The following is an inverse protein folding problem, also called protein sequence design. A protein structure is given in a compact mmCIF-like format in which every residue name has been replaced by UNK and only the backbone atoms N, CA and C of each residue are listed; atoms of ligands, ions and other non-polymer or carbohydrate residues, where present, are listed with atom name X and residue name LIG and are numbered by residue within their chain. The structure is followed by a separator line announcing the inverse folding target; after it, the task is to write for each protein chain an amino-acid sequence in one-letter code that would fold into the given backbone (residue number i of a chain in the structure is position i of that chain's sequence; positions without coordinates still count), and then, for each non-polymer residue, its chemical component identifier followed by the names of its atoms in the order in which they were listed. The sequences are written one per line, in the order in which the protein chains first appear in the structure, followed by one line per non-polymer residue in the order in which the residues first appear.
data_IF_011728541996
#
_entry.id   IF_011728541996
#
_cell.length_a   1.000
_cell.length_b   1.000
_cell.length_c   1.000
_cell.angle_alpha   90.00
_cell.angle_beta   90.00
_cell.angle_gamma   90.00
#
_symmetry.space_group_name_H-M   'P 1'
#
loop_
_entity.id
_entity.type
_entity.pdbx_description
1 polymer ?
#
# COMPACT_ATOMS: atom_id res chain seq x y z
N UNK A 1 21.07 43.18 7.51
CA UNK A 1 21.57 44.38 7.12
C UNK A 1 20.80 45.44 6.36
N UNK A 2 19.28 45.41 6.46
CA UNK A 2 18.25 47.07 6.20
C UNK A 2 18.33 47.75 7.27
N UNK A 3 18.84 47.31 8.78
CA UNK A 3 18.66 48.32 9.98
C UNK A 3 18.97 49.68 9.98
N UNK A 4 20.54 48.96 9.36
CA UNK A 4 21.61 50.34 9.90
C UNK A 4 21.35 51.78 8.74
N UNK A 5 20.74 51.20 7.75
CA UNK A 5 20.33 52.10 6.61
C UNK A 5 18.86 52.91 7.24
N UNK A 6 18.06 52.30 8.44
CA UNK A 6 16.68 53.08 8.71
C UNK A 6 17.49 54.12 9.72
N UNK A 7 18.06 53.95 10.42
CA UNK A 7 18.95 54.59 11.20
C UNK A 7 19.76 55.62 10.78
N UNK A 8 20.71 55.61 9.98
CA UNK A 8 21.27 56.62 9.24
C UNK A 8 20.17 57.83 8.22
N UNK A 9 18.99 57.34 8.04
CA UNK A 9 18.01 58.09 7.25
C UNK A 9 17.21 59.11 8.52
N UNK A 10 16.95 58.37 9.50
CA UNK A 10 16.34 58.98 10.60
C UNK A 10 17.07 60.14 10.86
N UNK A 11 18.56 59.79 11.15
CA UNK A 11 19.56 60.43 11.32
C UNK A 11 20.06 62.04 10.59
N UNK A 12 19.85 61.81 9.28
CA UNK A 12 19.69 62.84 8.06
C UNK A 12 18.56 63.58 8.28
N UNK A 13 17.66 63.15 8.71
CA UNK A 13 15.54 63.92 8.63
C UNK A 13 15.89 64.18 10.08
N UNK A 14 16.18 64.18 10.99
CA UNK A 14 16.40 64.29 12.35
C UNK A 14 17.83 65.77 12.32
N UNK A 15 19.33 65.46 11.64
CA UNK A 15 19.73 67.09 11.63
C UNK A 15 19.11 67.68 10.44
N UNK A 16 18.38 67.57 9.15
CA UNK A 16 17.75 68.64 8.66
C UNK A 16 17.01 69.32 9.30
N UNK A 17 16.04 68.54 9.98
CA UNK A 17 15.11 69.49 10.73
C UNK A 17 15.84 70.22 11.99
N UNK A 18 16.43 69.59 12.73
CA UNK A 18 17.56 70.54 13.40
C UNK A 18 18.29 71.20 13.05
N UNK A 19 18.94 71.12 12.04
CA UNK A 19 19.67 72.13 11.13
C UNK A 19 18.23 73.50 10.89
N UNK A 20 17.48 73.00 10.15
CA UNK A 20 16.30 74.09 10.11
C UNK A 20 15.93 74.49 11.24
N UNK A 21 15.41 74.22 12.60
CA UNK A 21 15.11 74.74 13.79
C UNK A 21 16.49 75.52 14.19
N UNK A 22 17.54 75.42 14.04
CA UNK A 22 18.85 75.52 14.70
C UNK A 22 18.93 77.04 13.53
N UNK A 23 18.79 77.02 12.24
CA UNK A 23 18.82 77.87 11.21
C UNK A 23 17.93 79.24 11.85
N UNK A 24 16.71 79.01 12.65
CA UNK A 24 15.43 79.56 12.76
C UNK A 24 15.89 80.28 14.23
N UNK A 25 16.66 79.69 15.63
CA UNK A 25 16.74 80.15 16.27
C UNK A 25 18.01 80.51 16.20
N UNK A 26 19.03 80.37 15.55
CA UNK A 26 20.92 81.23 15.80
C UNK A 26 20.71 82.55 14.87
N UNK A 27 18.94 82.36 13.98
CA UNK A 27 18.48 84.20 13.66
C UNK A 27 17.62 84.82 15.06
N UNK A 28 17.07 84.11 15.72
CA UNK A 28 16.77 84.96 16.90
C UNK A 28 17.75 85.38 18.01
N UNK A 29 18.84 84.91 17.73
CA UNK A 29 19.91 84.97 18.65
C UNK A 29 20.92 86.54 18.13
N UNK A 30 20.85 86.79 17.04
CA UNK A 30 21.60 88.39 16.71
C UNK A 30 20.38 89.12 16.12
N UNK A 31 20.05 89.61 17.36
CA UNK A 31 19.52 91.69 17.39
C UNK A 31 20.84 92.71 16.89
N UNK A 32 20.37 92.92 15.52
CA UNK A 32 21.33 93.92 15.27
C UNK A 32 20.96 95.49 16.03
N UNK A 33 21.36 96.20 17.03
CA UNK A 33 20.73 97.16 17.71
C UNK A 33 21.58 97.84 16.84
N UNK A 34 20.40 98.92 16.14
CA UNK A 34 20.39 99.98 14.94
C UNK A 34 20.58 99.21 13.42
N UNK A 35 19.17 99.99 12.93
CA UNK A 35 18.63 99.85 11.57
C UNK A 35 17.39 100.28 11.99
N UNK A 36 17.26 101.18 10.82
CA UNK A 36 15.76 102.38 10.82
C UNK A 36 14.26 100.48 10.48
N UNK A 37 13.10 101.08 10.77
CA UNK A 37 11.78 100.99 10.98
C UNK A 37 11.51 99.61 10.17
N UNK A 38 12.09 99.79 8.88
CA UNK A 38 12.19 98.04 7.60
C UNK A 38 12.87 96.88 8.64
N UNK A 39 13.94 96.63 9.14
CA UNK A 39 15.09 95.70 10.19
C UNK A 39 13.93 95.31 10.90
N UNK A 40 13.29 95.74 11.37
CA UNK A 40 12.10 96.26 12.68
C UNK A 40 11.19 95.41 12.38
N UNK A 41 10.65 95.62 11.27
CA UNK A 41 9.58 93.99 10.77
C UNK A 41 9.83 93.00 10.05
N UNK A 42 10.91 92.66 10.25
CA UNK A 42 11.66 91.83 9.95
C UNK A 42 12.09 91.06 8.47
N UNK A 43 11.63 92.15 7.67
CA UNK A 43 11.63 92.24 6.18
C UNK A 43 13.39 92.26 5.93
N UNK A 44 13.97 91.03 6.19
CA UNK A 44 15.18 91.92 5.17
C UNK A 44 15.29 90.75 4.50
N UNK A 45 15.96 91.31 2.81
CA UNK A 45 15.64 90.56 1.67
C UNK A 45 16.52 89.22 1.48
N UNK A 46 17.90 89.60 2.36
CA UNK A 46 18.80 88.57 3.15
C UNK A 46 18.18 87.00 3.24
N UNK A 47 17.67 87.48 4.68
CA UNK A 47 16.74 86.60 5.17
C UNK A 47 15.95 85.64 4.23
N UNK A 48 14.67 86.35 3.65
CA UNK A 48 14.43 85.56 2.71
C UNK A 48 14.56 84.45 1.43
N UNK A 49 15.67 85.23 0.97
CA UNK A 49 16.78 84.48 0.43
C UNK A 49 17.27 83.37 0.87
N UNK A 50 17.91 83.54 2.06
CA UNK A 50 18.40 82.37 2.75
C UNK A 50 17.67 81.19 3.26
N UNK A 51 16.43 81.91 4.11
CA UNK A 51 15.25 81.14 4.16
C UNK A 51 14.71 80.21 3.34
N UNK A 52 14.30 80.64 1.84
CA UNK A 52 14.29 80.24 0.55
C UNK A 52 15.10 78.90 0.31
N UNK A 53 16.46 79.68 0.16
CA UNK A 53 17.45 78.33 -0.13
C UNK A 53 17.36 77.02 1.21
N UNK A 54 17.37 77.55 2.28
CA UNK A 54 16.56 76.24 3.09
C UNK A 54 15.67 75.62 2.76
N UNK A 55 14.83 76.04 2.35
CA UNK A 55 13.38 75.41 1.64
C UNK A 55 13.56 74.76 0.79
N UNK A 56 14.32 75.11 -0.08
CA UNK A 56 14.89 74.47 -1.52
C UNK A 56 15.69 73.38 -1.34
N UNK A 57 16.64 73.04 -0.10
CA UNK A 57 17.53 72.13 -0.15
C UNK A 57 16.81 70.92 0.82
N UNK A 58 15.78 71.75 1.82
CA UNK A 58 15.00 70.37 2.53
C UNK A 58 13.80 70.00 1.08
N UNK A 59 13.39 70.83 0.23
CA UNK A 59 12.53 70.16 -0.58
C UNK A 59 13.23 69.01 -1.61
N UNK A 60 14.32 69.67 -2.31
CA UNK A 60 15.22 68.72 -3.00
C UNK A 60 15.38 67.50 -1.91
N UNK A 61 16.21 67.28 -0.68
CA UNK A 61 16.09 65.59 -0.04
C UNK A 61 15.11 65.37 -0.02
N UNK A 62 13.74 65.70 0.53
CA UNK A 62 12.62 65.52 0.32
C UNK A 62 12.24 64.60 -0.80
N UNK A 63 12.14 65.30 -2.25
CA UNK A 63 11.88 64.86 -3.51
C UNK A 63 12.47 63.87 -3.59
N UNK A 64 14.10 63.36 -3.65
CA UNK A 64 14.93 62.84 -3.88
C UNK A 64 14.19 60.91 -3.03
N UNK A 65 14.12 61.37 -1.33
CA UNK A 65 14.13 60.18 -0.66
C UNK A 65 12.75 59.77 -0.48
N UNK A 66 11.81 60.61 -0.44
CA UNK A 66 10.59 60.10 0.00
C UNK A 66 10.05 59.58 -2.02
N UNK A 67 10.11 59.59 -2.98
CA UNK A 67 9.48 59.12 -3.93
C UNK A 67 10.31 57.88 -4.26
N UNK A 68 11.57 58.11 -4.56
CA UNK A 68 12.54 56.49 -4.24
C UNK A 68 12.20 55.44 -3.07
N UNK A 69 11.80 55.64 -1.71
CA UNK A 69 11.27 54.80 -1.07
C UNK A 69 10.04 54.50 -0.83
N UNK A 70 8.84 55.74 -1.13
CA UNK A 70 7.63 55.20 -1.45
C UNK A 70 7.39 54.26 -2.56
N UNK A 71 8.24 54.37 -3.67
CA UNK A 71 7.88 53.73 -4.87
C UNK A 71 8.39 52.60 -4.83
N UNK A 72 9.72 52.37 -4.11
CA UNK A 72 10.04 50.84 -3.82
C UNK A 72 8.99 49.47 -2.81
N UNK A 73 8.38 50.82 -2.00
CA UNK A 73 7.16 50.13 -1.31
C UNK A 73 5.98 49.15 -1.88
N UNK A 74 5.67 50.07 -3.04
CA UNK A 74 4.05 49.82 -3.54
C UNK A 74 4.71 48.61 -4.39
N UNK A 75 5.73 49.43 -5.67
CA UNK A 75 6.52 48.13 -6.15
C UNK A 75 6.73 46.55 -5.37
N UNK A 76 7.13 46.35 -4.46
CA UNK A 76 7.44 45.14 -3.74
C UNK A 76 6.10 44.89 -2.85
N UNK A 77 5.12 45.49 -2.74
CA UNK A 77 3.56 44.85 -2.59
C UNK A 77 2.76 44.49 -3.84
N UNK A 78 3.23 45.06 -5.13
CA UNK A 78 2.49 44.62 -6.31
C UNK A 78 3.31 43.46 -6.85
N UNK A 79 4.43 43.29 -6.32
CA UNK A 79 5.01 41.74 -6.78
C UNK A 79 4.85 40.68 -5.95
N UNK A 80 4.68 41.30 -4.48
CA UNK A 80 4.25 40.53 -3.60
C UNK A 80 2.97 39.38 -3.88
N UNK A 81 1.78 40.58 -4.30
CA UNK A 81 0.54 40.23 -4.88
C UNK A 81 0.71 39.62 -5.87
N UNK A 82 1.04 39.63 -7.24
CA UNK A 82 1.15 38.82 -8.73
C UNK A 82 1.82 37.74 -8.17
N UNK A 83 3.26 37.78 -7.12
CA UNK A 83 3.75 36.26 -7.30
C UNK A 83 2.92 35.54 -6.34
N UNK A 84 1.87 35.75 -5.36
CA UNK A 84 0.79 35.01 -4.70
C UNK A 84 -0.09 34.50 -5.80
N UNK A 85 -0.22 35.38 -6.50
CA UNK A 85 -1.73 34.98 -7.30
C UNK A 85 -0.89 34.11 -8.36
N UNK A 86 0.17 33.96 -8.89
CA UNK A 86 0.57 33.26 -9.96
C UNK A 86 0.84 31.99 -9.08
N UNK A 87 1.61 31.97 -7.50
CA UNK A 87 1.27 30.51 -7.12
C UNK A 87 0.38 30.18 -6.71
N UNK A 88 -1.33 30.58 -6.99
CA UNK A 88 -1.99 30.57 -6.28
C UNK A 88 -2.82 29.94 -7.85
N UNK A 89 -2.37 30.58 -8.95
CA UNK A 89 -2.89 29.83 -10.16
C UNK A 89 -2.07 28.26 -10.03
N UNK A 90 -0.79 28.37 -9.75
CA UNK A 90 -0.32 27.05 -10.20
C UNK A 90 -0.71 25.53 -9.35
N UNK A 91 -0.80 26.51 -7.84
CA UNK A 91 -1.13 25.42 -7.06
C UNK A 91 -2.72 24.93 -7.46
N UNK A 92 -3.49 25.68 -8.17
CA UNK A 92 -5.02 25.49 -8.61
C UNK A 92 -5.20 24.49 -9.98
N UNK A 93 -4.00 24.23 -10.82
CA UNK A 93 -3.78 23.42 -11.82
C UNK A 93 -3.13 22.08 -11.46
N UNK A 94 -2.54 22.35 -10.28
CA UNK A 94 -1.39 21.22 -10.01
C UNK A 94 -2.67 20.11 -9.27
N UNK A 95 -3.82 21.24 -7.99
CA UNK A 95 -4.78 20.28 -7.51
C UNK A 95 -6.02 19.48 -8.71
N UNK A 96 -5.95 20.69 -9.30
CA UNK A 96 -7.17 19.82 -10.67
C UNK A 96 -6.27 18.46 -11.27
N UNK A 97 -5.41 18.75 -11.74
CA UNK A 97 -4.25 17.74 -12.23
C UNK A 97 -3.88 16.55 -11.30
N UNK A 98 -3.61 16.55 -9.91
CA UNK A 98 -3.77 15.32 -8.80
C UNK A 98 -5.16 15.18 -8.93
N UNK A 99 -6.25 15.99 -8.46
CA UNK A 99 -7.36 14.98 -8.55
C UNK A 99 -8.00 14.62 -9.72
N UNK A 100 -7.55 14.45 -11.35
CA UNK A 100 -7.80 13.78 -12.64
C UNK A 100 -6.95 12.69 -12.52
N UNK A 101 -5.66 12.51 -11.76
CA UNK A 101 -4.99 11.58 -11.58
C UNK A 101 -5.94 10.50 -11.05
N UNK A 102 -5.92 11.12 -9.91
CA UNK A 102 -6.61 10.18 -8.05
C UNK A 102 -7.71 9.50 -8.79
N UNK A 103 -8.99 10.26 -9.94
CA UNK A 103 -9.99 10.01 -9.95
C UNK A 103 -9.64 8.43 -11.29
N UNK A 104 -8.92 9.14 -12.29
CA UNK A 104 -8.20 7.66 -12.99
C UNK A 104 -8.00 6.42 -11.97
N UNK A 105 -6.87 6.80 -11.12
CA UNK A 105 -6.00 5.97 -10.34
C UNK A 105 -7.45 5.04 -9.87
N UNK A 106 -8.20 5.64 -9.12
CA UNK A 106 -9.56 4.82 -8.60
C UNK A 106 -10.40 4.12 -9.60
N UNK A 107 -10.56 4.28 -10.54
CA UNK A 107 -11.11 4.09 -12.03
C UNK A 107 -10.88 2.57 -12.57
N UNK A 108 -9.29 2.70 -12.62
CA UNK A 108 -8.34 1.64 -13.04
C UNK A 108 -8.16 0.86 -12.08
N UNK A 109 -7.87 0.97 -10.60
CA UNK A 109 -8.08 0.17 -9.33
C UNK A 109 -9.55 -0.85 -9.24
N UNK A 110 -10.72 0.13 -9.28
CA UNK A 110 -11.96 -0.46 -9.50
C UNK A 110 -12.12 -1.57 -10.75
N UNK A 111 -11.62 -1.50 -11.85
CA UNK A 111 -11.42 -1.96 -12.76
C UNK A 111 -10.36 -3.35 -12.62
N UNK A 112 -9.53 -3.07 -11.96
CA UNK A 112 -8.16 -4.55 -11.60
C UNK A 112 -8.97 -5.31 -10.83
N UNK A 113 -9.74 -4.32 -9.20
CA UNK A 113 -10.22 -5.48 -8.76
C UNK A 113 -11.53 -6.43 -9.47
N UNK A 114 -12.22 -5.52 -10.27
CA UNK A 114 -12.99 -6.62 -10.83
C UNK A 114 -12.44 -7.57 -11.97
N UNK A 115 -11.95 -6.85 -12.54
CA UNK A 115 -10.87 -7.77 -13.55
C UNK A 115 -10.33 -9.40 -12.19
N UNK A 116 -9.84 -8.89 -11.41
CA UNK A 116 -9.28 -9.83 -10.30
C UNK A 116 -9.66 -10.65 -9.82
N UNK A 117 -11.56 -10.29 -9.24
CA UNK A 117 -12.20 -11.43 -8.08
C UNK A 117 -12.59 -12.39 -9.64
N UNK A 118 -13.02 -11.50 -11.18
CA UNK A 118 -13.82 -12.25 -11.99
C UNK A 118 -12.16 -13.67 -12.27
N UNK A 119 -10.95 -13.33 -12.68
CA UNK A 119 -10.37 -13.96 -12.75
C UNK A 119 -10.20 -15.17 -11.30
N UNK A 120 -10.11 -15.00 -10.43
CA UNK A 120 -10.11 -15.55 -9.62
C UNK A 120 -11.71 -16.83 -9.00
N UNK A 121 -12.70 -16.30 -9.81
CA UNK A 121 -13.83 -16.78 -9.40
C UNK A 121 -13.58 -18.29 -10.86
N UNK A 122 -12.92 -17.93 -11.87
CA UNK A 122 -12.66 -18.65 -12.84
C UNK A 122 -11.68 -19.52 -12.37
N UNK A 123 -10.35 -19.35 -11.60
CA UNK A 123 -9.52 -20.24 -11.51
C UNK A 123 -10.12 -21.34 -10.45
N UNK A 124 -10.97 -20.75 -9.32
CA UNK A 124 -11.87 -21.21 -8.02
C UNK A 124 -12.06 -22.59 -8.75
N UNK A 125 -13.38 -21.87 -10.02
CA UNK A 125 -14.36 -22.98 -10.74
C UNK A 125 -13.20 -24.23 -11.29
N UNK A 126 -12.32 -23.60 -12.08
CA UNK A 126 -11.66 -24.73 -12.57
C UNK A 126 -10.72 -25.51 -11.45
N UNK A 127 -10.30 -25.40 -10.73
CA UNK A 127 -9.36 -26.11 -9.49
C UNK A 127 -10.96 -26.90 -8.80
N UNK A 128 -12.20 -26.47 -9.37
CA UNK A 128 -13.24 -27.08 -8.34
C UNK A 128 -13.60 -28.08 -9.39
N UNK A 129 -13.06 -28.08 -10.39
CA UNK A 129 -13.91 -29.11 -11.27
C UNK A 129 -12.32 -29.91 -11.75
N UNK A 130 -11.22 -29.29 -11.63
CA UNK A 130 -10.12 -30.85 -11.83
C UNK A 130 -10.45 -31.74 -10.02
N UNK A 131 -10.31 -31.17 -9.30
CA UNK A 131 -10.32 -31.54 -7.84
C UNK A 131 -11.97 -32.40 -7.89
N UNK A 132 -13.06 -32.21 -8.63
CA UNK A 132 -13.99 -33.08 -8.62
C UNK A 132 -13.55 -34.24 -9.65
N UNK A 133 -12.67 -34.05 -10.48
CA UNK A 133 -12.33 -35.32 -11.64
C UNK A 133 -11.32 -35.84 -10.81
N UNK A 134 -10.25 -35.51 -10.38
CA UNK A 134 -9.47 -36.18 -9.79
C UNK A 134 -9.88 -37.18 -8.85
N UNK A 135 -10.75 -36.71 -7.73
CA UNK A 135 -11.41 -36.91 -6.57
C UNK A 135 -12.15 -38.23 -7.16
N UNK A 136 -13.26 -38.57 -8.30
CA UNK A 136 -14.00 -39.57 -9.15
C UNK A 136 -13.11 -40.89 -9.47
N UNK A 137 -12.04 -40.49 -9.89
CA UNK A 137 -11.05 -40.71 -11.30
C UNK A 137 -9.93 -41.70 -9.51
N UNK A 138 -9.87 -41.16 -8.07
CA UNK A 138 -9.26 -41.57 -7.07
C UNK A 138 -10.32 -42.98 -6.85
N UNK A 139 -11.30 -42.69 -6.59
CA UNK A 139 -12.85 -43.53 -6.34
C UNK A 139 -13.20 -44.18 -7.26
N UNK A 140 -13.15 -44.14 -8.63
CA UNK A 140 -13.24 -45.63 -9.22
C UNK A 140 -11.94 -46.34 -9.52
N UNK A 141 -10.60 -46.07 -9.47
CA UNK A 141 -9.83 -46.65 -8.59
C UNK A 141 -9.76 -47.17 -7.38
N UNK A 142 -9.89 -46.50 -6.44
CA UNK A 142 -10.04 -47.67 -4.83
C UNK A 142 -11.35 -48.71 -5.11
N UNK A 143 -12.34 -48.70 -5.77
CA UNK A 143 -13.32 -49.49 -6.06
C UNK A 143 -12.74 -50.45 -6.41
N UNK A 144 -11.95 -50.54 -7.97
CA UNK A 144 -11.48 -51.43 -8.69
C UNK A 144 -10.28 -52.18 -7.92
N UNK A 145 -9.65 -51.94 -6.85
CA UNK A 145 -8.49 -52.11 -6.43
C UNK A 145 -9.46 -53.31 -4.92
N UNK A 146 -10.15 -52.56 -4.49
CA UNK A 146 -11.13 -52.87 -3.43
C UNK A 146 -11.91 -54.57 -4.56
N UNK A 147 -11.97 -54.39 -5.58
CA UNK A 147 -12.59 -55.06 -6.16
C UNK A 147 -12.09 -56.42 -6.35
N UNK A 148 -10.85 -56.01 -6.87
CA UNK A 148 -9.83 -56.85 -7.23
C UNK A 148 -9.19 -57.80 -5.83
N UNK A 149 -8.99 -57.21 -4.89
CA UNK A 149 -8.82 -58.01 -3.42
C UNK A 149 -9.98 -58.72 -2.72
N UNK A 150 -11.28 -58.32 -3.10
CA UNK A 150 -12.08 -59.20 -2.67
C UNK A 150 -11.97 -60.43 -3.84
N UNK A 151 -11.94 -60.31 -4.99
CA UNK A 151 -11.86 -61.26 -5.66
C UNK A 151 -10.43 -62.62 -5.60
N UNK A 152 -9.18 -61.81 -5.07
CA UNK A 152 -8.27 -62.21 -4.37
C UNK A 152 -8.21 -63.40 -3.35
N UNK A 153 -9.19 -62.70 -2.28
CA UNK A 153 -9.92 -63.21 -1.02
C UNK A 153 -10.39 -64.20 -0.98
N UNK A 154 -11.45 -63.90 -2.37
CA UNK A 154 -12.33 -65.08 -2.44
C UNK A 154 -11.95 -66.41 -3.26
N UNK A 155 -10.93 -66.01 -3.77
CA UNK A 155 -10.03 -67.35 -4.71
C UNK A 155 -8.99 -68.09 -3.71
N UNK A 156 -8.66 -67.66 -2.38
CA UNK A 156 -8.02 -68.08 -1.61
C UNK A 156 -9.06 -68.64 -0.13
N UNK A 157 -10.24 -67.83 -0.39
CA UNK A 157 -11.23 -68.53 0.96
C UNK A 157 -11.42 -69.96 0.38
N UNK A 158 -11.70 -70.33 -1.45
CA UNK A 158 -12.37 -71.32 -1.91
C UNK A 158 -11.11 -72.44 -1.74
N UNK A 159 -9.78 -71.81 -2.02
CA UNK A 159 -8.62 -73.09 -2.02
C UNK A 159 -8.23 -73.60 -0.27
N UNK A 160 -8.69 -72.44 0.32
CA UNK A 160 -8.96 -73.14 1.78
C UNK A 160 -9.91 -74.12 2.08
N UNK A 161 -10.99 -73.91 1.81
CA UNK A 161 -12.34 -74.54 1.74
C UNK A 161 -12.51 -76.02 1.10
N UNK A 162 -11.60 -76.09 -0.32
CA UNK A 162 -11.31 -77.50 -0.90
C UNK A 162 -10.28 -77.95 0.16
N UNK A 163 -9.38 -77.44 0.62
CA UNK A 163 -8.79 -78.57 1.96
C UNK A 163 -9.39 -78.86 2.78
N UNK A 164 -10.07 -78.39 3.62
CA UNK A 164 -10.99 -78.57 4.58
C UNK A 164 -11.69 -79.69 4.20
N UNK A 165 -12.13 -79.79 3.20
CA UNK A 165 -13.49 -80.67 2.63
C UNK A 165 -12.78 -81.81 2.22
N UNK A 166 -11.53 -81.46 1.61
CA UNK A 166 -10.48 -82.72 1.35
C UNK A 166 -10.29 -83.98 2.53
N UNK A 167 -9.84 -82.99 4.04
CA UNK A 167 -9.97 -83.39 4.92
C UNK A 167 -10.75 -84.34 5.82
N UNK A 168 -12.00 -83.50 5.98
CA UNK A 168 -13.16 -84.40 6.37
C UNK A 168 -13.64 -85.37 5.73
N UNK A 169 -13.26 -85.34 3.57
CA UNK A 169 -13.76 -86.59 2.94
C UNK A 169 -12.85 -87.53 3.57
N UNK A 170 -11.39 -87.22 3.89
CA UNK A 170 -10.81 -88.67 4.11
C UNK A 170 -11.15 -89.04 5.62
N UNK A 171 -11.46 -88.33 6.34
CA UNK A 171 -11.94 -88.33 7.91
C UNK A 171 -13.06 -89.45 7.84
N UNK A 172 -13.79 -89.35 6.88
CA UNK A 172 -15.52 -89.64 6.90
C UNK A 172 -14.78 -91.47 6.35
N UNK A 173 -14.14 -91.22 5.65
CA UNK A 173 -13.78 -92.57 4.70
C UNK A 173 -13.21 -93.69 5.69
N UNK A 174 -12.33 -92.68 6.41
CA UNK A 174 -11.22 -93.68 7.46
C UNK A 174 -12.41 -94.01 8.48
N UNK A 175 -13.52 -93.14 8.55
CA UNK A 175 -14.38 -93.66 9.68
C UNK A 175 -15.40 -94.83 9.40
N UNK A 176 -16.07 -95.13 7.57
CA UNK A 176 -16.45 -96.16 7.47
C UNK A 176 -15.61 -97.27 7.14
N UNK A 177 -14.37 -97.02 6.59
CA UNK A 177 -13.14 -98.10 6.53
C UNK A 177 -13.25 -99.10 8.02
N UNK A 178 -13.04 -97.94 8.75
CA UNK A 178 -12.91 -98.62 10.28
C UNK A 178 -14.27 -99.34 10.92
N UNK A 179 -15.55 -98.66 10.56
CA UNK A 179 -16.52 -98.79 11.15
C UNK A 179 -16.74 -100.84 10.18
N UNK A 180 -16.70 -100.71 8.70
CA UNK A 180 -16.79 -102.02 7.66
C UNK A 180 -15.47 -103.04 8.66
N UNK A 181 -14.04 -102.59 8.94
CA UNK A 181 -13.25 -103.43 9.38
C UNK A 181 -13.32 -104.26 10.54
N UNK A 182 -14.97 -103.97 11.33
CA UNK A 182 -15.00 -104.84 12.69
C UNK A 182 -15.13 -106.16 12.81
N UNK A 183 -14.31 -106.93 13.56
CA UNK A 183 -13.78 -108.22 13.88
C UNK A 183 -15.01 -109.05 12.71
N UNK A 184 -16.19 -109.20 12.96
CA UNK A 184 -17.20 -110.02 12.74
C UNK A 184 -17.14 -110.46 11.11
N UNK A 185 -16.79 -109.14 10.30
CA UNK A 185 -17.18 -109.74 9.10
C UNK A 185 -15.58 -110.13 8.66
N UNK A 186 -14.52 -109.98 9.16
CA UNK A 186 -13.21 -110.66 8.94
C UNK A 186 -13.38 -111.87 9.09
N UNK A 187 -13.83 -112.58 9.75
CA UNK A 187 -14.10 -114.24 9.70
C UNK A 187 -14.88 -114.59 8.71
N UNK A 188 -15.85 -113.71 8.16
CA UNK A 188 -16.83 -113.79 7.22
C UNK A 188 -16.05 -114.22 5.81
N UNK A 189 -15.32 -113.03 5.79
CA UNK A 189 -14.37 -113.21 4.48
C UNK A 189 -13.15 -114.16 4.41
N UNK A 190 -12.72 -114.49 5.62
CA UNK A 190 -11.76 -115.79 5.71
C UNK A 190 -11.77 -117.06 5.24
N UNK A 191 -12.90 -117.25 6.19
CA UNK A 191 -13.65 -118.35 5.53
C UNK A 191 -14.32 -118.50 4.10
N UNK A 192 -15.04 -117.92 3.69
CA UNK A 192 -15.56 -117.47 2.47
C UNK A 192 -13.97 -117.52 1.07
N UNK A 193 -12.92 -117.45 1.35
CA UNK A 193 -11.43 -117.17 0.85
C UNK A 193 -10.88 -118.65 0.88
N UNK A 194 -11.06 -119.18 2.37
CA UNK A 194 -10.55 -120.80 2.55
C UNK A 194 -11.61 -121.67 1.95
N UNK A 195 -12.45 -121.65 1.77
CA UNK A 195 -13.62 -122.23 1.09
C UNK A 195 -13.65 -122.13 -0.50
N UNK A 196 -13.04 -121.40 -0.62
CA UNK A 196 -12.64 -121.38 -2.53
C UNK A 196 -11.25 -121.75 -3.31
N UNK A 197 -10.28 -121.61 -2.00
CA UNK A 197 -9.32 -123.05 -2.53
C UNK A 197 -9.65 -124.20 -2.79
N UNK A 198 -9.06 -124.49 -4.27
CA UNK A 198 -9.40 -125.99 -4.43
C UNK A 198 -8.38 -126.61 -3.38
N UNK A 199 -9.04 -127.70 -2.82
CA UNK A 199 -7.57 -128.68 -2.42
C UNK A 199 -7.18 -129.75 -3.23
N UNK A 200 -5.52 -128.93 -4.21
CA UNK A 200 -4.70 -129.49 -4.71
C UNK A 200 -3.76 -130.37 -3.61
N UNK A 201 -4.35 -131.65 -3.11
CA UNK A 201 -3.44 -132.65 -3.47
C UNK A 201 -1.83 -132.95 -3.56
N UNK A 202 -0.95 -133.07 -2.71
CA UNK A 202 -0.89 -134.42 -1.92
C UNK A 202 0.13 -134.55 -0.88
#
# INVERSE_FOLDING_TARGET
MQNTKHRATHYVLYTAILMGICLNSAFAAEAPAGGGLLSQLGIDPKTILIQAIGFLIVLAVLWKFVFGKVGGLLEDRRNEITTQIEQLRTDREELDRLTAETRQRLADIETEAQTKIQTAIEQGNAERQDILTQARQEAEDEVARARAEIQREKDEAISELRGVVAELAIDAASKIISEELNAERHQHIIDASISRLPADSR
#
